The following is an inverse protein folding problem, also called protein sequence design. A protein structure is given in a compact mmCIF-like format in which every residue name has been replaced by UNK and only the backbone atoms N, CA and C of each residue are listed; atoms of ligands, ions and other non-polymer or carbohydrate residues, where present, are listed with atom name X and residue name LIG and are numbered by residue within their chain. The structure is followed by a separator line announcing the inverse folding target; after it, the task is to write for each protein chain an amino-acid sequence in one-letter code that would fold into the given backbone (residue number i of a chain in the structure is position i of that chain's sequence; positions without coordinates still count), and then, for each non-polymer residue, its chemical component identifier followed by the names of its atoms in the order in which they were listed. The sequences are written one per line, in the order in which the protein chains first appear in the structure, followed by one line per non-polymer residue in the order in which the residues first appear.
data_IF_630799389145
#
_entry.id   IF_630799389145
#
_cell.length_a   1.000
_cell.length_b   1.000
_cell.length_c   1.000
_cell.angle_alpha   90.00
_cell.angle_beta   90.00
_cell.angle_gamma   90.00
#
_symmetry.space_group_name_H-M   'P 1'
#
loop_
_entity.id
_entity.type
_entity.pdbx_description
1 polymer ?
#
# COMPACT_ATOMS: atom_id res chain seq x y z
N UNK A 1 -11.78 0.69 -14.08
CA UNK A 1 -11.19 0.55 -13.83
C UNK A 1 -11.27 0.76 -12.18
N UNK A 2 -11.33 0.48 -10.81
CA UNK A 2 -11.91 1.12 -9.69
C UNK A 2 -10.38 1.33 -8.82
N UNK A 3 -9.81 1.05 -9.37
CA UNK A 3 -7.85 0.70 -8.62
C UNK A 3 -7.56 2.17 -9.37
N UNK A 4 -7.49 2.28 -10.95
CA UNK A 4 -7.47 3.59 -11.45
C UNK A 4 -7.33 5.21 -10.81
N UNK A 5 -9.23 5.05 -10.66
CA UNK A 5 -10.13 6.19 -9.97
C UNK A 5 -10.20 6.39 -8.39
N UNK A 6 -9.47 5.31 -7.98
CA UNK A 6 -9.01 5.32 -6.81
C UNK A 6 -7.55 6.31 -6.32
N UNK A 7 -6.41 5.32 -7.14
CA UNK A 7 -4.92 6.36 -6.85
C UNK A 7 -5.16 7.56 -7.56
N UNK A 8 -5.97 7.77 -8.53
CA UNK A 8 -6.39 9.31 -8.97
C UNK A 8 -6.91 10.03 -7.86
N UNK A 9 -7.85 9.19 -7.23
CA UNK A 9 -8.04 10.42 -5.94
C UNK A 9 -7.65 10.19 -4.54
N UNK A 10 -6.84 9.35 -4.66
CA UNK A 10 -5.37 9.24 -3.61
C UNK A 10 -3.96 10.50 -3.59
N UNK A 11 -4.28 10.65 -4.83
CA UNK A 11 -3.01 11.70 -5.15
C UNK A 11 -3.91 12.80 -4.69
N UNK A 12 -4.85 13.70 -4.61
CA UNK A 12 -5.48 14.80 -4.89
C UNK A 12 -5.76 15.43 -3.30
N UNK A 13 -5.92 14.58 -1.89
CA UNK A 13 -5.84 15.31 -0.58
C UNK A 13 -5.88 14.43 0.21
N UNK A 14 -5.85 13.10 -0.01
CA UNK A 14 -5.50 12.26 1.38
C UNK A 14 -4.36 11.22 1.25
N UNK A 15 -3.15 11.65 1.63
CA UNK A 15 -1.84 10.77 1.71
C UNK A 15 -1.93 9.81 2.71
N UNK A 16 -2.43 8.53 2.50
CA UNK A 16 -2.67 7.71 3.29
C UNK A 16 -1.46 7.48 3.80
N UNK A 17 -1.55 7.21 4.91
CA UNK A 17 -0.29 6.52 5.81
C UNK A 17 0.11 5.51 5.25
N UNK A 18 1.56 5.23 5.39
CA UNK A 18 1.85 3.60 4.72
C UNK A 18 1.02 2.69 5.64
N UNK A 19 0.75 2.64 6.85
CA UNK A 19 0.23 1.09 7.29
C UNK A 19 -1.41 1.89 7.78
N UNK A 20 -1.85 3.19 7.35
CA UNK A 20 -3.27 2.62 6.44
C UNK A 20 -3.68 2.18 5.77
N UNK A 21 -2.52 1.63 4.65
CA UNK A 21 -2.85 1.44 3.56
C UNK A 21 -2.77 -0.10 3.81
N UNK A 22 -1.96 -0.36 4.62
CA UNK A 22 -1.75 -1.92 5.11
C UNK A 22 -3.01 -2.69 5.37
N UNK A 23 -3.82 -1.72 6.77
CA UNK A 23 -5.28 -1.99 7.07
C UNK A 23 -5.67 -1.86 6.16
N UNK A 24 -6.23 -1.56 5.07
CA UNK A 24 -7.33 -1.01 4.10
C UNK A 24 -7.93 -2.32 3.83
N UNK A 25 -9.81 -2.63 3.98
CA UNK A 25 -9.69 -3.62 3.94
C UNK A 25 -10.65 -3.86 2.59
N UNK A 26 -10.60 -2.66 1.76
CA UNK A 26 -11.26 -2.61 0.51
C UNK A 26 -9.88 -3.22 -0.81
N UNK A 27 -8.71 -3.16 0.19
CA UNK A 27 -7.60 -3.83 -0.81
C UNK A 27 -7.34 -5.70 -0.74
N UNK A 28 -7.11 -5.92 -1.68
CA UNK A 28 -6.61 -7.26 -1.69
C UNK A 28 -4.77 -7.30 -0.80
N UNK A 29 -4.25 -7.78 -0.52
CA UNK A 29 -2.81 -7.94 0.04
C UNK A 29 -1.98 -7.50 -1.16
N UNK A 30 -2.40 -8.24 -2.38
CA UNK A 30 -1.24 -7.68 -3.40
C UNK A 30 -1.65 -6.58 -4.04
N UNK A 31 -3.03 -5.50 -4.21
CA UNK A 31 -3.12 -4.27 -4.23
C UNK A 31 -2.20 -3.23 -2.94
N UNK A 32 -2.63 -3.84 -1.96
CA UNK A 32 -1.25 -3.25 -0.94
C UNK A 32 -0.49 -2.81 -0.47
N UNK A 33 0.75 -4.50 -1.49
CA UNK A 33 1.72 -4.63 -1.88
C UNK A 33 2.37 -3.86 -2.58
N UNK A 34 1.89 -4.15 -4.08
CA UNK A 34 1.23 -2.49 -5.10
C UNK A 34 2.23 -1.50 -4.64
N UNK A 35 0.44 -1.01 -3.67
CA UNK A 35 0.57 0.85 -3.42
C UNK A 35 2.16 0.94 -2.59
N UNK A 36 2.42 -0.05 -2.29
CA UNK A 36 3.36 0.51 -0.95
C UNK A 36 4.86 0.33 -1.17
N UNK A 37 5.32 -0.20 -2.66
CA UNK A 37 5.97 -0.91 -2.87
C UNK A 37 6.08 0.59 -4.21
N UNK A 38 5.34 1.12 -4.55
CA UNK A 38 5.55 2.28 -5.18
C UNK A 38 5.57 3.34 -4.43
N UNK A 39 4.89 3.39 -3.07
CA UNK A 39 5.59 4.57 -2.51
C UNK A 39 6.57 4.59 -1.82
N UNK A 40 7.79 2.91 -1.65
CA UNK A 40 8.85 3.32 -1.57
C UNK A 40 9.77 3.62 -2.37
N UNK A 41 9.06 3.38 -3.57
CA UNK A 41 10.11 4.00 -4.60
C UNK A 41 10.38 4.95 -4.58
N UNK A 42 9.12 6.13 -4.48
CA UNK A 42 8.79 7.60 -4.51
C UNK A 42 9.80 7.98 -3.48
N UNK A 43 9.74 7.59 -2.39
CA UNK A 43 10.42 8.32 -1.15
C UNK A 43 11.50 7.67 -1.18
N UNK A 44 12.65 6.23 -1.09
CA UNK A 44 13.66 6.07 -1.72
C UNK A 44 14.54 7.14 -2.73
N UNK A 45 13.77 7.17 -4.08
CA UNK A 45 13.88 8.44 -5.18
C UNK A 45 14.09 9.91 -4.75
N UNK A 46 13.30 10.47 -4.10
CA UNK A 46 13.42 11.53 -3.29
C UNK A 46 14.41 12.04 -2.05
N UNK A 47 14.59 10.57 -1.43
CA UNK A 47 15.79 10.67 -0.63
C UNK A 47 17.44 11.00 -1.11
N UNK A 48 17.05 9.95 -2.47
CA UNK A 48 18.47 10.02 -3.30
C UNK A 48 18.84 11.43 -3.68
N UNK A 49 17.51 12.15 -3.90
CA UNK A 49 17.62 13.96 -4.72
C UNK A 49 17.93 14.85 -3.48
N UNK A 50 17.52 13.94 -2.20
CA UNK A 50 17.78 14.86 -1.08
C UNK A 50 16.45 15.67 -0.88
N UNK A 51 15.44 15.43 -1.63
CA UNK A 51 14.13 16.06 -1.59
C UNK A 51 13.34 15.72 -0.48
N UNK A 52 12.42 16.31 1.16
CA UNK A 52 11.35 15.96 2.04
C UNK A 52 10.58 14.89 1.35
N UNK A 53 10.95 13.70 1.57
CA UNK A 53 9.73 12.55 2.00
C UNK A 53 8.78 13.33 2.63
N UNK A 54 7.92 12.53 2.11
CA UNK A 54 6.35 12.86 2.75
C UNK A 54 6.63 11.52 3.81
N UNK A 55 7.22 10.38 4.24
CA UNK A 55 7.29 9.20 4.98
C UNK A 55 8.43 8.58 4.35
N UNK A 56 9.15 8.22 5.71
CA UNK A 56 10.26 6.90 5.94
C UNK A 56 10.12 5.79 5.32
N UNK A 57 11.58 5.35 4.52
CA UNK A 57 11.33 4.10 3.86
C UNK A 57 11.43 3.26 4.91
N UNK A 58 11.80 3.54 6.08
CA UNK A 58 11.33 2.18 7.33
C UNK A 58 10.36 2.26 7.69
N UNK A 59 9.18 3.27 7.63
CA UNK A 59 7.85 3.08 7.80
C UNK A 59 6.86 2.16 7.13
N UNK A 60 7.44 2.74 5.60
CA UNK A 60 6.85 1.60 4.74
C UNK A 60 7.43 0.18 4.33
N UNK A 61 8.55 -0.21 4.94
CA UNK A 61 8.62 -0.91 5.13
C UNK A 61 7.87 -1.98 6.21
N UNK A 62 7.70 -1.08 7.12
CA UNK A 62 6.90 -1.74 7.98
C UNK A 62 5.98 -2.10 8.00
N UNK A 63 5.14 -1.30 7.14
CA UNK A 63 3.65 -1.65 6.23
C UNK A 63 3.23 -2.54 5.48
N UNK A 64 4.83 -2.81 5.12
CA UNK A 64 4.88 -4.10 4.05
C UNK A 64 4.71 -5.28 4.48
N UNK A 65 5.82 -5.23 5.59
CA UNK A 65 5.83 -6.38 6.78
C UNK A 65 4.29 -6.92 7.10
N UNK A 66 3.36 -5.69 7.50
CA UNK A 66 2.33 -6.18 8.38
C UNK A 66 1.28 -6.59 7.37
N UNK A 67 1.56 -6.19 5.74
CA UNK A 67 0.32 -7.07 5.12
C UNK A 67 1.28 -8.29 5.02
N UNK A 68 2.56 -8.88 4.44
CA UNK A 68 3.15 -9.74 4.50
C UNK A 68 2.46 -10.91 5.65
N UNK A 69 3.02 -10.34 6.76
CA UNK A 69 2.30 -10.89 8.03
C UNK A 69 0.84 -11.36 8.06
N UNK A 70 0.19 -10.03 7.60
CA UNK A 70 -1.65 -10.77 7.86
C UNK A 70 -1.75 -11.75 6.39
N UNK A 71 -0.90 -12.04 5.41
CA UNK A 71 -1.64 -12.99 4.31
C UNK A 71 -0.73 -14.24 5.05
N UNK A 72 0.42 -14.51 5.88
CA UNK A 72 1.29 -15.59 6.06
C UNK A 72 -0.07 -16.18 7.41
N UNK A 73 -0.29 -15.34 7.89
CA UNK A 73 -1.16 -15.51 9.28
C UNK A 73 -3.01 -16.16 8.33
N UNK A 74 -2.87 -16.10 7.06
CA UNK A 74 -4.24 -16.18 6.47
C UNK A 74 -5.22 -15.44 6.89
N UNK A 75 -5.21 -14.54 7.27
CA UNK A 75 -6.14 -13.13 7.52
C UNK A 75 -6.55 -12.55 6.58
N UNK A 76 -6.06 -12.64 5.44
CA UNK A 76 -5.66 -11.53 4.33
C UNK A 76 -6.60 -12.78 3.12
N UNK A 77 -7.05 -14.28 3.07
CA UNK A 77 -7.19 -15.18 2.08
C UNK A 77 -8.46 -14.61 2.28
N UNK A 78 -9.18 -14.13 3.11
CA UNK A 78 -10.89 -14.10 2.86
C UNK A 78 -11.94 -13.46 2.18
N UNK A 79 -11.04 -12.57 1.67
CA UNK A 79 -11.54 -11.75 0.58
C UNK A 79 -11.53 -12.33 -0.83
N UNK A 80 -11.20 -13.45 -0.98
CA UNK A 80 -11.70 -13.90 -2.02
C UNK A 80 -13.55 -14.12 -1.91
N UNK A 81 -13.63 -12.73 -2.68
CA UNK A 81 -15.07 -13.14 -3.46
C UNK A 81 -15.19 -14.19 -4.40
N UNK A 82 -15.16 -15.66 -3.98
CA UNK A 82 -15.62 -16.27 -4.76
C UNK A 82 -16.96 -15.81 -5.90
N UNK A 83 -16.48 -15.64 -7.16
CA UNK A 83 -17.28 -14.65 -8.13
C UNK A 83 -16.15 -14.28 -9.26
N UNK A 84 -15.86 -15.29 -9.98
CA UNK A 84 -15.82 -15.31 -11.52
C UNK A 84 -15.75 -16.55 -11.78
N UNK A 85 -16.94 -17.19 -12.66
CA UNK A 85 -16.59 -18.45 -13.55
C UNK A 85 -16.96 -18.62 -14.53
#
# INVERSE_FOLDING_TARGET
MVFDTLKQRMGGADQLNPMQIARHTLFTAREKLDLLNQLKAEATGAQVEGDPVAFEPEEIDAAIAHVREGVARGVGTETVLKGDY
#
